data_IF_006126862546
#
_entry.id   IF_006126862546
#
_cell.length_a   1.000
_cell.length_b   1.000
_cell.length_c   1.000
_cell.angle_alpha   90.00
_cell.angle_beta   90.00
_cell.angle_gamma   90.00
#
_symmetry.space_group_name_H-M   'P 1'
#
loop_
_entity.id
_entity.type
_entity.pdbx_description
1 polymer ?
#
# COMPACT_ATOMS: atom_id res chain seq x y z
N UNK A 1 12.04 -12.63 35.57
CA UNK A 1 11.03 -13.71 34.37
C UNK A 1 10.69 -12.32 33.44
N UNK A 2 11.83 -12.28 32.12
CA UNK A 2 11.66 -10.96 31.20
C UNK A 2 11.36 -11.27 30.05
N UNK A 3 11.60 -12.54 29.29
CA UNK A 3 11.84 -13.05 27.87
C UNK A 3 10.96 -12.96 26.79
N UNK A 4 9.37 -13.01 27.52
CA UNK A 4 8.15 -13.15 26.62
C UNK A 4 7.70 -11.94 26.25
N UNK A 5 7.98 -10.29 26.47
CA UNK A 5 7.73 -9.05 25.82
C UNK A 5 7.91 -9.07 24.47
N UNK A 6 9.47 -9.38 24.29
CA UNK A 6 10.14 -9.60 22.67
C UNK A 6 9.43 -10.08 22.00
N UNK A 7 8.57 -11.30 21.93
CA UNK A 7 8.33 -12.29 21.06
C UNK A 7 6.83 -11.47 20.57
N UNK A 8 5.90 -11.04 21.98
CA UNK A 8 5.10 -10.52 21.02
C UNK A 8 5.17 -9.37 19.93
N UNK A 9 5.86 -8.14 20.55
CA UNK A 9 6.14 -7.27 19.47
C UNK A 9 6.65 -7.75 18.57
N UNK A 10 7.44 -8.88 17.99
CA UNK A 10 8.01 -9.13 16.75
C UNK A 10 6.86 -9.88 16.00
N UNK A 11 5.64 -10.57 16.56
CA UNK A 11 4.70 -11.29 16.02
C UNK A 11 3.82 -10.01 15.87
N UNK A 12 3.13 -9.12 16.47
CA UNK A 12 2.86 -7.73 15.76
C UNK A 12 3.20 -6.62 14.70
N UNK A 13 4.54 -7.04 14.33
CA UNK A 13 5.28 -6.16 13.71
C UNK A 13 5.05 -7.02 11.92
N UNK A 14 5.49 -8.35 12.28
CA UNK A 14 5.20 -9.00 11.21
C UNK A 14 3.67 -9.07 10.96
N UNK A 15 2.53 -9.22 11.54
CA UNK A 15 1.41 -9.38 10.97
C UNK A 15 0.86 -7.64 10.14
N UNK A 16 1.77 -6.50 11.26
CA UNK A 16 1.71 -5.31 10.55
C UNK A 16 2.24 -5.25 9.25
N UNK A 17 3.27 -5.93 8.67
CA UNK A 17 4.04 -6.14 7.67
C UNK A 17 3.51 -6.94 6.66
N UNK A 18 2.33 -7.95 6.58
CA UNK A 18 1.77 -8.75 5.81
C UNK A 18 0.69 -7.81 5.53
N UNK A 19 -0.15 -7.80 6.48
CA UNK A 19 -1.18 -6.31 5.87
C UNK A 19 -0.57 -5.50 5.12
N UNK A 20 0.23 -4.55 5.51
CA UNK A 20 1.03 -3.75 4.53
C UNK A 20 1.41 -4.25 3.20
N UNK A 21 1.71 -5.25 2.73
CA UNK A 21 2.05 -5.79 1.88
C UNK A 21 0.82 -6.32 0.84
N UNK A 22 -0.09 -6.80 1.58
CA UNK A 22 -1.43 -7.23 0.93
C UNK A 22 -1.93 -5.79 0.42
N UNK A 23 -2.16 -4.71 1.13
CA UNK A 23 -2.74 -3.59 0.65
C UNK A 23 -1.69 -2.76 -0.54
N UNK A 24 -0.21 -2.85 -0.13
CA UNK A 24 0.40 -2.74 -1.63
C UNK A 24 0.06 -3.03 -2.56
N UNK A 25 -0.32 -4.30 -2.64
CA UNK A 25 -0.47 -5.61 -3.39
C UNK A 25 -1.89 -4.68 -4.25
N UNK A 26 -3.01 -4.79 -3.36
CA UNK A 26 -4.34 -4.62 -3.88
C UNK A 26 -4.40 -2.95 -4.18
N UNK A 27 -3.67 -2.26 -4.10
CA UNK A 27 -3.60 -0.84 -4.48
C UNK A 27 -3.22 -0.60 -5.73
N UNK A 28 -1.90 -1.04 -5.87
CA UNK A 28 -1.28 -1.79 -6.83
C UNK A 28 -1.56 -2.23 -8.55
N UNK A 29 -2.64 -3.31 -7.91
CA UNK A 29 -3.27 -4.03 -9.00
C UNK A 29 -4.66 -3.30 -9.35
N UNK A 30 -5.11 -2.24 -8.54
CA UNK A 30 -5.95 -0.91 -9.42
C UNK A 30 -5.76 0.04 -9.58
N UNK A 31 -4.38 0.34 -9.36
CA UNK A 31 -3.74 1.12 -10.33
C UNK A 31 -3.11 1.17 -11.32
N UNK A 32 -3.03 -0.17 -11.62
CA UNK A 32 -2.27 -0.72 -13.00
C UNK A 32 -4.26 -1.02 -14.11
N UNK A 33 -5.58 -1.35 -12.98
CA UNK A 33 -6.37 -1.70 -13.85
C UNK A 33 -6.80 -0.36 -14.18
N UNK A 34 -6.85 1.02 -13.51
CA UNK A 34 -7.52 2.03 -13.75
C UNK A 34 -6.22 2.23 -15.07
N UNK A 35 -5.41 2.43 -15.02
CA UNK A 35 -4.25 2.82 -16.09
C UNK A 35 -4.90 1.87 -17.27
N UNK A 36 -4.98 0.35 -17.33
CA UNK A 36 -5.59 -0.10 -18.80
C UNK A 36 -6.97 0.28 -18.94
N UNK A 37 -7.95 0.58 -18.08
CA UNK A 37 -9.69 1.20 -18.79
C UNK A 37 -9.06 2.51 -19.51
N UNK A 38 -8.38 3.10 -18.56
CA UNK A 38 -8.16 4.62 -19.18
C UNK A 38 -7.31 4.66 -20.73
N UNK A 39 -6.64 3.66 -20.91
CA UNK A 39 -6.48 3.89 -22.70
C UNK A 39 -7.21 3.28 -23.28
N UNK A 40 -8.54 2.89 -22.83
CA UNK A 40 -9.26 2.49 -24.08
C UNK A 40 -10.44 3.57 -23.58
N UNK A 41 -10.71 4.20 -23.26
CA UNK A 41 -12.04 4.73 -23.01
C UNK A 41 -11.79 6.30 -23.95
N UNK A 42 -13.20 6.84 -24.41
CA UNK A 42 -13.31 8.16 -24.99
C UNK A 42 -14.38 9.04 -24.65
N UNK A 43 -14.78 8.37 -24.13
CA UNK A 43 -16.06 9.59 -22.94
C UNK A 43 -15.17 10.38 -22.37
N UNK A 44 -15.32 11.64 -22.61
CA UNK A 44 -14.56 12.53 -21.50
C UNK A 44 -15.43 12.48 -19.96
N UNK A 45 -16.22 11.91 -19.75
CA UNK A 45 -16.58 12.14 -18.16
C UNK A 45 -16.01 11.34 -18.02
N UNK A 46 -16.12 9.75 -18.28
CA UNK A 46 -14.92 8.26 -18.01
C UNK A 46 -13.26 8.65 -17.65
N UNK A 47 -13.17 10.50 -18.62
CA UNK A 47 -11.39 10.11 -18.93
C UNK A 47 -11.30 10.74 -17.31
N UNK A 48 -12.29 12.08 -17.16
CA UNK A 48 -11.83 12.17 -15.72
C UNK A 48 -12.19 12.01 -14.94
N UNK A 49 -12.84 10.98 -14.55
CA UNK A 49 -13.03 9.96 -13.72
C UNK A 49 -11.70 9.06 -13.18
N UNK A 50 -10.94 8.05 -14.45
CA UNK A 50 -9.49 7.58 -14.42
C UNK A 50 -9.01 8.41 -14.20
N UNK A 51 -8.92 9.86 -14.45
CA UNK A 51 -8.10 10.46 -13.71
C UNK A 51 -7.88 10.83 -12.19
N UNK A 52 -9.18 11.13 -11.92
CA UNK A 52 -9.19 11.18 -10.27
C UNK A 52 -9.08 9.56 -9.59
N UNK A 53 -9.30 8.35 -10.57
CA UNK A 53 -9.15 7.33 -9.49
C UNK A 53 -7.59 6.71 -9.80
N UNK A 54 -7.01 7.32 -10.79
CA UNK A 54 -5.17 6.69 -10.63
C UNK A 54 -4.82 8.00 -9.59
N UNK A 55 -4.96 9.02 -9.84
CA UNK A 55 -4.31 9.99 -8.88
C UNK A 55 -4.66 9.14 -7.49
N UNK A 56 -5.39 8.96 -7.10
CA UNK A 56 -6.10 8.45 -5.42
C UNK A 56 -5.16 7.72 -5.08
N UNK A 57 -5.14 6.55 -6.26
CA UNK A 57 -4.25 5.19 -5.93
C UNK A 57 -3.02 5.75 -5.93
N UNK A 58 -2.56 6.28 -6.45
CA UNK A 58 -0.96 6.22 -6.82
C UNK A 58 -0.36 7.13 -5.45
N UNK A 59 -1.35 8.51 -5.00
CA UNK A 59 -1.41 8.92 -3.66
C UNK A 59 -1.32 7.85 -2.52
N UNK A 60 -2.37 7.39 -2.65
CA UNK A 60 -2.31 5.89 -1.55
C UNK A 60 -1.19 4.91 -1.63
N UNK A 61 -0.91 4.81 -2.75
CA UNK A 61 0.24 3.66 -2.96
C UNK A 61 2.19 4.49 -2.68
N UNK A 62 1.80 5.44 -2.73
CA UNK A 62 3.32 6.29 -1.99
C UNK A 62 3.04 6.28 -0.86
N UNK A 63 2.04 6.24 -0.35
CA UNK A 63 1.93 6.47 1.26
C UNK A 63 2.08 5.29 1.97
N UNK A 64 1.33 3.92 1.07
CA UNK A 64 1.60 2.79 1.96
C UNK A 64 3.55 2.52 1.35
N UNK A 65 3.84 2.34 0.91
CA UNK A 65 5.40 2.72 0.13
C UNK A 65 6.26 3.06 1.04
N UNK A 66 6.19 4.19 1.91
CA UNK A 66 6.27 5.18 2.56
C UNK A 66 6.24 4.37 4.55
N UNK A 67 4.95 4.08 4.20
CA UNK A 67 4.73 3.07 5.68
C UNK A 67 5.44 1.72 5.82
N UNK A 68 6.17 1.10 4.74
CA UNK A 68 6.71 -0.06 4.81
C UNK A 68 7.82 0.57 4.89
N UNK A 69 8.88 1.53 4.50
CA UNK A 69 9.90 1.80 4.78
C UNK A 69 9.82 2.26 5.69
N UNK A 70 9.17 2.77 6.82
CA UNK A 70 9.46 3.15 8.10
C UNK A 70 9.44 2.17 8.83
N UNK A 71 8.17 1.16 8.76
CA UNK A 71 8.50 0.15 9.40
C UNK A 71 9.57 -0.76 9.56
N UNK A 72 10.49 -1.24 8.10
CA UNK A 72 11.52 -1.31 8.26
C UNK A 72 12.69 -0.44 8.83
N UNK A 73 12.65 0.15 9.33
CA UNK A 73 13.53 0.64 9.54
C UNK A 73 13.22 1.04 11.14
N UNK A 74 12.07 1.12 11.80
CA UNK A 74 11.91 0.60 13.18
C UNK A 74 11.92 -1.03 13.69
N UNK A 75 12.35 -1.62 12.65
CA UNK A 75 12.32 -3.41 13.18
C UNK A 75 14.17 -3.20 13.38
N UNK A 76 14.77 -2.59 12.57
CA UNK A 76 16.21 -2.31 12.62
C UNK A 76 16.58 -1.92 13.76
N UNK A 77 15.73 -0.99 14.23
CA UNK A 77 16.11 -0.27 15.47
C UNK A 77 16.08 -0.56 16.89
N UNK A 78 15.14 -1.69 17.50
CA UNK A 78 14.41 -2.91 17.99
C UNK A 78 15.30 -3.98 18.50
#
# INVERSE_FOLDING_TARGET
>A
MKKNKNKATRKMMQQKKKLLMEDITKTRRALETAYANFQYVSDPVLIDCYIYEINSADLRYKYLLNEMRLLSLTENAV
#
